data_IF_418507435041
#
_entry.id   IF_418507435041
#
_cell.length_a   1.000
_cell.length_b   1.000
_cell.length_c   1.000
_cell.angle_alpha   90.00
_cell.angle_beta   90.00
_cell.angle_gamma   90.00
#
_symmetry.space_group_name_H-M   'P 1'
#
loop_
_entity.id
_entity.type
_entity.pdbx_description
1 polymer ?
#
# COMPACT_ATOMS: atom_id res chain seq x y z
N UNK A 1 -4.84 6.88 19.62
CA UNK A 1 -4.22 7.06 18.25
C UNK A 1 -3.63 8.68 18.86
N UNK A 2 -2.20 8.64 18.32
CA UNK A 2 -1.32 9.88 18.89
C UNK A 2 -1.95 11.21 18.23
N UNK A 3 -2.01 12.53 18.39
CA UNK A 3 -2.19 13.69 17.76
C UNK A 3 -1.30 13.47 16.31
N UNK A 4 -0.44 12.94 15.90
CA UNK A 4 0.28 12.62 15.05
C UNK A 4 -0.28 11.60 13.70
N UNK A 5 -0.67 10.19 14.52
CA UNK A 5 -1.53 9.63 13.72
C UNK A 5 -2.75 9.80 13.54
N UNK A 6 -3.58 11.00 14.12
CA UNK A 6 -4.26 11.93 13.49
C UNK A 6 -4.30 12.31 12.61
N UNK A 7 -3.07 12.98 12.11
CA UNK A 7 -2.97 13.59 11.10
C UNK A 7 -2.60 12.96 9.76
N UNK A 8 -1.76 11.63 10.13
CA UNK A 8 -1.48 10.82 8.90
C UNK A 8 -2.89 10.43 8.25
N UNK A 9 -4.26 10.23 9.12
CA UNK A 9 -5.28 9.38 9.22
C UNK A 9 -6.05 10.73 7.91
N UNK A 10 -5.78 12.04 8.56
CA UNK A 10 -6.21 12.84 7.42
C UNK A 10 -5.49 13.07 6.21
N UNK A 11 -4.39 12.61 5.91
CA UNK A 11 -3.68 12.53 4.81
C UNK A 11 -3.74 11.25 4.12
N UNK A 12 -4.05 10.02 4.64
CA UNK A 12 -4.73 8.96 4.03
C UNK A 12 -5.93 9.28 3.62
N UNK A 13 -6.62 9.30 4.29
CA UNK A 13 -8.32 10.07 3.77
C UNK A 13 -8.41 11.62 2.59
N UNK A 14 -6.66 12.19 2.06
CA UNK A 14 -7.45 12.87 2.07
C UNK A 14 -6.06 12.90 0.98
N UNK A 15 -5.05 13.85 0.96
CA UNK A 15 -4.00 14.15 0.25
C UNK A 15 -3.39 13.26 -0.72
N UNK A 16 -2.94 12.14 0.36
CA UNK A 16 -1.99 10.73 0.22
C UNK A 16 -2.90 10.01 -0.56
N UNK A 17 -4.20 9.95 -0.61
CA UNK A 17 -5.24 9.33 -1.54
C UNK A 17 -5.34 7.38 -1.18
N UNK A 18 -4.34 7.20 -0.13
CA UNK A 18 -4.48 5.75 0.20
C UNK A 18 -5.82 4.68 -0.12
N UNK A 19 -6.94 6.00 0.66
CA UNK A 19 -8.50 5.76 0.60
C UNK A 19 -8.98 5.33 -0.50
N UNK A 20 -8.37 5.75 -1.49
CA UNK A 20 -9.10 5.29 -3.41
C UNK A 20 -9.20 3.83 -3.26
N UNK A 21 -8.27 3.31 -2.51
CA UNK A 21 -7.85 1.71 -2.73
C UNK A 21 -8.50 1.00 -1.42
N UNK A 22 -7.88 2.22 -0.37
CA UNK A 22 -8.24 1.12 1.45
C UNK A 22 -8.81 1.96 1.95
N UNK A 23 -10.75 1.48 1.52
CA UNK A 23 -11.71 2.12 2.27
C UNK A 23 -12.26 1.14 2.96
N UNK A 24 -13.52 1.81 3.03
CA UNK A 24 -14.53 0.58 3.82
C UNK A 24 -13.57 0.37 5.45
N UNK A 25 -14.49 -0.30 6.34
CA UNK A 25 -14.34 -1.25 7.59
C UNK A 25 -12.86 -1.90 7.71
N UNK A 26 -12.36 -2.61 6.23
CA UNK A 26 -11.20 -3.69 6.34
C UNK A 26 -10.71 -2.33 5.90
N UNK A 27 -10.49 -1.62 5.23
CA UNK A 27 -9.13 -0.57 4.69
C UNK A 27 -9.20 -1.69 3.42
N UNK A 28 -9.51 -1.43 2.43
CA UNK A 28 -9.51 -2.61 1.36
C UNK A 28 -10.87 -2.69 0.41
N UNK A 29 -11.05 -1.88 -0.69
CA UNK A 29 -11.88 -2.37 -2.26
C UNK A 29 -11.84 -3.64 -2.53
N UNK A 30 -11.16 -4.66 -2.33
CA UNK A 30 -10.65 -6.01 -2.34
C UNK A 30 -11.28 -6.34 -4.75
N UNK A 31 -10.09 -4.91 -5.03
CA UNK A 31 -10.46 -5.21 -5.93
C UNK A 31 -8.81 -5.08 -6.28
N UNK A 32 -7.99 -5.48 -7.45
CA UNK A 32 -6.67 -6.05 -8.15
C UNK A 32 -6.19 -4.73 -8.53
N UNK A 33 -5.20 -4.36 -8.20
CA UNK A 33 -4.53 -3.12 -9.01
C UNK A 33 -2.79 -3.61 -9.33
N UNK A 34 -2.57 -3.09 -10.44
CA UNK A 34 -0.70 -3.18 -10.76
C UNK A 34 -0.83 -1.68 -10.16
N UNK A 35 0.12 -1.41 -9.18
CA UNK A 35 1.15 -0.15 -8.30
C UNK A 35 2.53 -0.38 -8.81
N UNK A 36 2.91 -0.82 -10.17
CA UNK A 36 4.06 -0.55 -10.46
C UNK A 36 5.09 -1.55 -9.28
N UNK A 37 5.18 -2.74 -8.72
CA UNK A 37 5.92 -3.16 -7.68
C UNK A 37 7.10 -3.90 -8.70
N UNK A 38 8.16 -3.40 -8.06
CA UNK A 38 9.21 -4.51 -9.41
C UNK A 38 8.96 -5.68 -8.82
N UNK A 39 9.45 -6.71 -9.89
CA UNK A 39 9.70 -8.05 -9.30
C UNK A 39 10.97 -8.18 -8.37
N UNK A 40 10.87 -9.50 -7.84
CA UNK A 40 11.44 -9.72 -6.34
C UNK A 40 12.08 -11.27 -5.97
N UNK A 41 12.41 -12.23 -6.60
CA UNK A 41 13.45 -12.02 -7.44
C UNK A 41 13.30 -11.15 -8.67
N UNK A 42 14.16 -10.40 -9.04
CA UNK A 42 14.62 -10.19 -10.90
C UNK A 42 14.07 -11.51 -11.53
N UNK A 43 13.31 -11.17 -12.67
CA UNK A 43 13.21 -12.05 -13.65
C UNK A 43 12.17 -13.43 -13.29
N UNK A 44 11.66 -13.14 -12.42
CA UNK A 44 10.41 -14.46 -11.79
C UNK A 44 9.09 -13.73 -12.10
N UNK A 45 8.92 -12.46 -12.33
CA UNK A 45 7.30 -11.92 -12.34
C UNK A 45 6.78 -12.56 -12.15
N UNK A 46 5.67 -12.66 -11.24
CA UNK A 46 4.45 -13.33 -10.89
C UNK A 46 3.35 -12.28 -11.90
N UNK A 47 2.81 -12.97 -12.50
CA UNK A 47 1.93 -12.09 -13.25
C UNK A 47 0.46 -11.90 -12.99
N UNK A 48 0.32 -12.12 -11.64
CA UNK A 48 -0.26 -11.39 -10.79
C UNK A 48 -1.80 -12.34 -11.20
N UNK A 49 -3.33 -11.67 -10.82
CA UNK A 49 -4.44 -12.00 -11.15
C UNK A 49 -4.78 -12.75 -12.73
N UNK A 50 -3.96 -12.47 -13.78
CA UNK A 50 -3.98 -12.45 -14.87
C UNK A 50 -3.54 -14.33 -14.83
N UNK A 51 -3.20 -14.75 -14.06
CA UNK A 51 -3.14 -16.12 -13.80
C UNK A 51 -3.94 -17.42 -13.81
N UNK A 52 -5.21 -16.62 -13.27
CA UNK A 52 -6.34 -17.19 -12.97
C UNK A 52 -7.45 -16.24 -13.57
N UNK A 53 -7.27 -15.17 -14.59
CA UNK A 53 -8.11 -14.83 -15.36
C UNK A 53 -7.73 -14.94 -16.80
N UNK A 54 -6.70 -15.05 -17.25
CA UNK A 54 -6.17 -14.88 -18.65
C UNK A 54 -6.02 -13.58 -19.41
N UNK A 55 -7.34 -12.55 -18.48
CA UNK A 55 -7.40 -11.18 -19.15
C UNK A 55 -6.08 -10.43 -19.21
N UNK A 56 -5.61 -9.46 -19.85
CA UNK A 56 -4.64 -8.75 -20.16
C UNK A 56 -4.43 -7.75 -19.30
N UNK A 57 -5.72 -7.02 -19.11
CA UNK A 57 -5.87 -6.09 -17.87
C UNK A 57 -5.19 -6.52 -16.71
N UNK A 58 -5.50 -7.48 -16.29
CA UNK A 58 -5.39 -8.36 -14.67
C UNK A 58 -3.87 -8.50 -15.07
N UNK A 59 -3.18 -8.11 -15.74
CA UNK A 59 -1.20 -8.58 -15.47
C UNK A 59 -0.58 -7.71 -14.83
N UNK A 60 0.09 -8.48 -13.75
CA UNK A 60 0.64 -8.01 -12.58
C UNK A 60 -0.27 -6.88 -11.73
N UNK A 61 -1.53 -7.50 -11.45
CA UNK A 61 -2.79 -6.99 -10.69
C UNK A 61 -2.53 -7.85 -9.34
N UNK A 62 -2.65 -7.19 -8.15
CA UNK A 62 -2.88 -8.02 -7.04
C UNK A 62 -3.64 -7.53 -5.81
N UNK A 63 -4.59 -8.29 -5.32
CA UNK A 63 -5.86 -7.64 -4.67
C UNK A 63 -4.97 -6.71 -3.03
N UNK A 64 -5.95 -5.67 -3.39
CA UNK A 64 -5.74 -4.50 -2.18
C UNK A 64 -5.60 -5.25 -0.62
N UNK A 65 -4.52 -5.77 0.07
CA UNK A 65 -4.55 -5.83 1.49
C UNK A 65 -5.42 -5.30 2.14
N UNK A 66 -6.39 -5.88 3.58
CA UNK A 66 -6.93 -5.00 4.53
C UNK A 66 -5.29 -5.06 5.03
N UNK A 67 -5.84 -3.24 5.84
CA UNK A 67 -4.55 -2.74 6.51
C UNK A 67 -4.39 -2.82 8.10
N UNK A 68 -5.81 -3.49 8.84
CA UNK A 68 -5.63 -4.18 9.82
C UNK A 68 -4.46 -5.13 10.76
N UNK A 69 -4.18 -4.81 11.11
CA UNK A 69 -2.80 -5.13 11.95
C UNK A 69 -1.22 -4.98 10.68
N UNK A 70 -1.84 -4.16 10.11
CA UNK A 70 -0.65 -3.72 8.60
C UNK A 70 1.06 -4.14 9.71
N UNK A 71 1.02 -3.39 10.85
CA UNK A 71 2.45 -3.29 11.75
C UNK A 71 2.89 -4.82 11.64
N UNK A 72 2.50 -5.58 12.10
CA UNK A 72 2.29 -7.12 12.17
C UNK A 72 3.25 -7.80 11.17
N UNK A 73 2.99 -7.51 10.04
CA UNK A 73 3.12 -8.18 8.67
C UNK A 73 4.20 -7.72 7.87
N UNK A 74 5.17 -7.86 8.33
CA UNK A 74 6.35 -7.42 7.65
C UNK A 74 6.79 -8.08 7.06
N UNK A 75 7.38 -8.62 5.93
CA UNK A 75 7.56 -7.72 5.01
C UNK A 75 6.78 -7.64 3.99
N UNK A 76 6.56 -6.66 3.30
CA UNK A 76 4.99 -5.83 2.70
C UNK A 76 5.63 -5.97 1.39
N UNK A 77 4.49 -5.70 0.49
CA UNK A 77 3.76 -5.90 -0.80
C UNK A 77 3.94 -7.44 -1.27
N UNK A 78 3.34 -7.83 -2.53
CA UNK A 78 3.21 -9.27 -2.85
C UNK A 78 4.45 -10.32 -2.59
N UNK A 79 5.49 -9.44 -2.60
CA UNK A 79 6.58 -10.08 -2.99
C UNK A 79 7.71 -9.65 -1.81
N UNK A 80 7.39 -9.66 -0.99
CA UNK A 80 8.12 -9.00 0.42
C UNK A 80 9.14 -8.03 0.42
N UNK A 81 9.35 -7.27 -0.97
CA UNK A 81 10.20 -6.55 -1.26
C UNK A 81 10.54 -5.56 -0.45
N UNK A 82 9.78 -4.59 0.11
CA UNK A 82 9.70 -3.69 1.80
C UNK A 82 9.86 -4.21 3.03
N UNK A 83 10.82 -3.96 3.53
CA UNK A 83 11.32 -4.14 4.99
C UNK A 83 10.21 -3.14 6.13
N UNK A 84 9.70 -2.16 5.62
CA UNK A 84 9.47 -1.04 7.07
C UNK A 84 7.90 -0.37 5.90
N UNK A 85 7.29 0.22 6.53
CA UNK A 85 6.08 0.75 6.45
C UNK A 85 6.22 2.34 5.63
N UNK A 86 7.82 2.99 6.19
CA UNK A 86 8.50 3.96 5.72
C UNK A 86 8.27 3.78 4.52
N UNK A 87 9.36 2.54 3.57
CA UNK A 87 9.80 2.12 2.55
C UNK A 87 8.46 2.20 1.67
N UNK A 88 6.96 1.53 2.19
CA UNK A 88 6.34 1.44 1.61
C UNK A 88 5.24 2.94 1.44
N UNK A 89 5.21 3.47 1.87
CA UNK A 89 5.19 5.31 2.13
C UNK A 89 6.03 5.96 0.99
N UNK A 90 6.98 5.66 0.85
CA UNK A 90 8.39 6.46 0.12
C UNK A 90 8.01 5.84 -1.72
N UNK A 91 7.68 4.52 -1.82
CA UNK A 91 7.20 3.90 -2.92
C UNK A 91 6.32 4.48 -3.34
N UNK A 92 4.86 5.00 -2.37
CA UNK A 92 3.53 5.77 -2.71
C UNK A 92 3.64 7.01 -3.64
N UNK A 93 4.75 7.35 -2.61
CA UNK A 93 5.58 8.77 -2.67
C UNK A 93 5.60 9.57 -4.07
N UNK A 94 6.39 8.49 -4.81
CA UNK A 94 7.35 8.15 -5.51
C UNK A 94 6.39 7.92 -6.88
N UNK A 95 5.31 7.31 -6.41
CA UNK A 95 4.30 6.88 -7.83
C UNK A 95 4.33 5.93 -7.92
N UNK A 96 5.12 4.99 -7.52
CA UNK A 96 5.52 3.51 -7.81
C UNK A 96 6.65 3.31 -8.92
N UNK A 97 6.87 2.49 -9.34
CA UNK A 97 7.97 2.25 -10.74
C UNK A 97 7.26 2.36 -11.76
N UNK A 98 7.85 2.59 -12.93
CA UNK A 98 7.61 2.43 -14.46
C UNK A 98 6.65 1.06 -14.75
N UNK A 99 5.75 1.30 -14.82
CA UNK A 99 5.12 0.20 -15.97
C UNK A 99 4.07 0.48 -16.62
N UNK A 100 3.88 0.46 -17.84
CA UNK A 100 3.23 0.69 -18.65
C UNK A 100 1.68 0.57 -18.58
N UNK A 101 1.41 -0.64 -17.87
CA UNK A 101 -0.03 -0.84 -17.29
C UNK A 101 -0.28 -0.90 -15.71
N UNK A 102 0.17 0.25 -15.38
CA UNK A 102 0.20 0.47 -13.86
C UNK A 102 -0.98 1.17 -13.35
N UNK A 103 -1.61 0.96 -12.54
CA UNK A 103 -3.40 2.18 -12.33
C UNK A 103 -2.75 3.29 -12.76
N UNK A 104 -3.33 4.27 -13.05
CA UNK A 104 -3.14 6.07 -13.78
C UNK A 104 -3.28 6.57 -11.78
N UNK A 105 -3.89 5.75 -11.13
CA UNK A 105 -4.10 6.47 -9.68
C UNK A 105 -2.65 6.08 -8.78
N UNK A 106 -1.42 5.66 -9.26
CA UNK A 106 -0.47 5.57 -8.77
C UNK A 106 0.38 6.74 -9.27
N UNK A 107 0.52 7.78 -8.85
CA UNK A 107 1.45 8.84 -9.68
C UNK A 107 2.40 9.63 -8.21
N UNK A 108 3.37 10.55 -8.78
CA UNK A 108 4.00 11.09 -7.30
C UNK A 108 3.35 11.92 -6.76
N UNK A 109 3.08 11.65 -5.27
CA UNK A 109 2.29 12.92 -4.30
C UNK A 109 2.74 14.35 -3.78
N UNK A 110 4.44 14.30 -3.44
CA UNK A 110 4.84 15.23 -3.13
C UNK A 110 4.13 15.34 -1.37
N UNK A 111 4.84 14.58 -0.87
CA UNK A 111 4.39 14.03 0.13
C UNK A 111 6.02 14.95 1.14
N UNK A 112 5.75 15.61 1.83
CA UNK A 112 6.64 15.89 3.20
C UNK A 112 7.07 14.95 4.04
N UNK A 113 8.52 15.33 4.34
CA UNK A 113 9.15 14.10 5.42
C UNK A 113 8.55 14.00 6.49
N UNK A 114 7.64 14.69 6.92
CA UNK A 114 6.51 15.31 8.02
C UNK A 114 5.33 14.61 7.65
N UNK A 115 4.93 14.80 6.72
CA UNK A 115 3.65 13.90 6.35
C UNK A 115 4.01 12.31 5.83
N UNK A 116 4.93 12.19 5.97
CA UNK A 116 5.40 10.78 5.66
C UNK A 116 5.43 9.86 6.50
N UNK A 117 5.84 10.45 8.01
CA UNK A 117 6.23 10.60 9.13
C UNK A 117 4.44 9.62 10.09
N UNK A 118 4.14 11.01 9.43
CA UNK A 118 2.46 10.91 10.22
C UNK A 118 2.09 10.19 9.29
N UNK A 119 1.78 9.44 8.18
CA UNK A 119 1.28 8.47 7.90
C UNK A 119 1.53 7.40 8.02
N UNK A 120 3.04 6.74 8.48
CA UNK A 120 3.78 5.79 8.89
C UNK A 120 2.92 5.27 10.47
N UNK A 121 2.43 6.45 11.31
CA UNK A 121 2.19 6.73 12.60
C UNK A 121 0.87 6.36 12.87
N UNK A 122 0.40 6.57 11.41
CA UNK A 122 -1.22 6.18 11.55
C UNK A 122 -1.07 4.50 11.29
N UNK A 123 -0.60 4.05 10.17
CA UNK A 123 -0.38 2.97 9.82
C UNK A 123 0.30 1.99 11.18
N UNK A 124 0.94 2.49 11.99
CA UNK A 124 1.11 2.02 13.24
C UNK A 124 0.19 1.65 14.04
N UNK A 125 -0.81 2.88 14.60
CA UNK A 125 -2.20 2.66 15.03
C UNK A 125 -3.04 1.76 14.67
N UNK A 126 -3.02 0.85 13.64
CA UNK A 126 -4.01 -0.25 12.92
C UNK A 126 -3.58 -1.27 13.69
N UNK A 127 -2.37 -1.22 14.52
CA UNK A 127 -2.44 -3.01 14.99
C UNK A 127 -2.91 -3.03 16.41
N UNK A 128 -2.80 -3.88 16.79
CA UNK A 128 -3.92 -4.52 18.12
C UNK A 128 -3.20 -2.96 19.06
N UNK A 129 -4.44 -2.76 19.87
CA UNK A 129 -4.04 -2.38 21.61
C UNK A 129 -4.33 -3.82 22.06
N UNK A 130 -2.99 -4.36 22.95
CA UNK A 130 -3.21 -4.99 23.81
C UNK A 130 -4.14 -6.25 23.75
N UNK A 131 -4.09 -7.18 23.44
CA UNK A 131 -5.03 -8.37 23.26
C UNK A 131 -4.62 -8.88 25.27
N UNK A 132 -5.26 -7.73 26.17
CA UNK A 132 -5.91 -8.80 27.22
C UNK A 132 -7.07 -9.72 26.72
N UNK A 133 -6.66 -11.28 26.93
CA UNK A 133 -7.07 -12.37 27.06
C UNK A 133 -6.10 -13.42 27.75
#
# INVERSE_FOLDING_TARGET
MSPSAVRGMRLFFGKAKCSICHNGPRLTDAQFHNIGVPDFPPDQGDIGRKKVTGELFHLRSYKTPGLRYIPQTAPYMHNGIFKTLKDVVEFYDMGGNDDPIKSPFISPIGLSNTEKRELVDFMLSLGSENSDY
#
